data_IF_492064694934
#
_entry.id   IF_492064694934
#
_cell.length_a   1.000
_cell.length_b   1.000
_cell.length_c   1.000
_cell.angle_alpha   90.00
_cell.angle_beta   90.00
_cell.angle_gamma   90.00
#
_symmetry.space_group_name_H-M   'P 1'
#
loop_
_entity.id
_entity.type
_entity.pdbx_description
1 polymer ?
#
# COMPACT_ATOMS: atom_id res chain seq x y z
N UNK A 1 42.63 -4.40 -34.49
CA UNK A 1 43.26 -4.13 -33.30
C UNK A 1 41.58 -4.05 -32.56
N UNK A 2 41.39 -4.55 -31.19
CA UNK A 2 40.23 -4.45 -30.22
C UNK A 2 39.03 -4.07 -30.62
N UNK A 3 37.71 -4.63 -30.82
CA UNK A 3 36.61 -4.40 -29.95
C UNK A 3 36.73 -3.97 -28.63
N UNK A 4 36.18 -3.15 -28.32
CA UNK A 4 35.68 -2.76 -27.04
C UNK A 4 34.10 -2.71 -26.59
N UNK A 5 33.85 -3.85 -26.45
CA UNK A 5 31.98 -4.33 -26.72
C UNK A 5 31.72 -4.29 -24.71
N UNK A 6 32.11 -3.63 -24.01
CA UNK A 6 32.06 -3.51 -22.70
C UNK A 6 31.09 -2.41 -22.09
N UNK A 7 29.82 -2.45 -23.11
CA UNK A 7 28.99 -1.93 -21.70
C UNK A 7 27.57 -1.77 -22.35
N UNK A 8 27.27 -2.98 -23.10
CA UNK A 8 25.96 -2.72 -23.55
C UNK A 8 24.85 -4.37 -22.67
N UNK A 9 25.85 -5.26 -21.69
CA UNK A 9 25.14 -6.17 -21.26
C UNK A 9 24.77 -5.54 -19.76
N UNK A 10 24.83 -4.74 -19.08
CA UNK A 10 24.84 -4.21 -17.98
C UNK A 10 23.31 -3.41 -17.55
N UNK A 11 23.36 -2.48 -18.64
CA UNK A 11 22.17 -2.00 -19.26
C UNK A 11 20.76 -2.35 -19.36
N UNK A 12 20.81 -3.01 -19.95
CA UNK A 12 19.58 -4.32 -20.30
C UNK A 12 19.01 -5.42 -18.66
N UNK A 13 20.25 -5.74 -17.76
CA UNK A 13 19.91 -6.12 -16.61
C UNK A 13 19.04 -5.41 -15.60
N UNK A 14 19.71 -3.82 -15.71
CA UNK A 14 18.61 -3.02 -14.58
C UNK A 14 17.48 -2.29 -15.22
N UNK A 15 17.31 -2.89 -16.36
CA UNK A 15 15.94 -2.35 -16.81
C UNK A 15 14.99 -3.44 -16.88
N UNK A 16 15.42 -4.95 -16.84
CA UNK A 16 14.14 -5.66 -16.86
C UNK A 16 14.32 -5.99 -15.01
N UNK A 17 15.64 -5.49 -14.39
CA UNK A 17 15.48 -5.97 -12.75
C UNK A 17 14.08 -4.56 -12.36
N UNK A 18 14.33 -3.55 -12.56
CA UNK A 18 13.67 -2.60 -12.25
C UNK A 18 11.77 -2.93 -12.69
N UNK A 19 11.30 -4.09 -13.29
CA UNK A 19 10.56 -4.62 -13.88
C UNK A 19 9.31 -5.71 -13.49
N UNK A 20 9.93 -6.12 -12.31
CA UNK A 20 9.23 -7.36 -11.48
C UNK A 20 9.47 -7.44 -10.29
N UNK A 21 8.36 -6.72 -9.66
CA UNK A 21 7.48 -7.70 -8.69
C UNK A 21 6.77 -6.47 -8.36
N UNK A 22 5.16 -5.84 -8.63
CA UNK A 22 4.64 -4.86 -7.94
C UNK A 22 4.51 -5.54 -6.51
N UNK A 23 4.56 -4.70 -5.44
CA UNK A 23 4.41 -4.87 -3.99
C UNK A 23 3.48 -3.96 -3.57
N UNK A 24 1.85 -4.85 -4.13
CA UNK A 24 0.63 -4.27 -3.66
C UNK A 24 0.47 -4.16 -2.38
N UNK A 25 0.30 -3.13 -1.43
CA UNK A 25 0.17 -2.08 -0.03
C UNK A 25 -1.46 -1.85 -0.09
N UNK A 26 -1.38 -2.33 0.63
CA UNK A 26 -3.46 -1.61 1.09
C UNK A 26 -3.11 -0.57 2.51
N UNK A 27 -4.34 -0.36 1.80
CA UNK A 27 -5.07 1.03 3.44
C UNK A 27 -5.80 0.79 3.36
N UNK A 28 -6.76 0.76 4.70
CA UNK A 28 -8.10 0.92 5.03
C UNK A 28 -8.44 1.64 5.47
N UNK A 29 -9.43 2.73 5.46
CA UNK A 29 -9.72 4.11 5.16
C UNK A 29 -11.33 4.00 5.41
N UNK A 30 -11.95 4.96 6.57
CA UNK A 30 -13.39 5.49 6.24
C UNK A 30 -13.45 6.30 4.65
N UNK A 31 -14.63 5.78 4.22
CA UNK A 31 -15.16 6.22 2.81
C UNK A 31 -15.34 7.73 2.62
N UNK A 32 -15.44 8.46 3.91
CA UNK A 32 -15.62 10.02 4.09
C UNK A 32 -14.34 10.63 4.00
N UNK A 33 -12.95 9.91 4.19
CA UNK A 33 -11.37 10.72 4.56
C UNK A 33 -11.13 10.24 3.13
N UNK A 34 -11.66 9.03 2.29
CA UNK A 34 -10.76 9.18 0.92
C UNK A 34 -11.40 9.88 0.19
N UNK A 35 -13.31 10.05 0.42
CA UNK A 35 -13.41 11.08 -0.60
C UNK A 35 -13.08 12.78 -0.61
N UNK A 36 -12.21 13.11 0.49
CA UNK A 36 -11.57 14.43 0.65
C UNK A 36 -10.33 14.15 -0.32
N UNK A 37 -9.64 13.05 0.12
CA UNK A 37 -8.54 12.78 -0.49
C UNK A 37 -8.67 12.59 -2.23
N UNK A 38 -10.14 12.55 -3.00
CA UNK A 38 -10.18 12.87 -3.55
C UNK A 38 -10.16 14.18 -4.34
N UNK A 39 -10.90 14.93 -3.91
CA UNK A 39 -11.07 16.27 -4.18
C UNK A 39 -9.70 17.01 -4.18
N UNK A 40 -8.56 16.61 -3.30
CA UNK A 40 -7.19 16.95 -3.07
C UNK A 40 -6.37 16.34 -4.04
N UNK A 41 -6.60 15.34 -4.60
CA UNK A 41 -5.43 14.76 -5.45
C UNK A 41 -4.71 13.73 -4.88
N UNK A 42 -4.60 13.77 -3.48
CA UNK A 42 -3.68 13.57 -2.38
C UNK A 42 -4.44 13.13 -1.13
N UNK A 43 -3.68 11.69 -0.78
CA UNK A 43 -4.53 11.18 0.95
C UNK A 43 -3.15 11.26 1.80
N UNK A 44 -3.59 12.16 3.02
CA UNK A 44 -2.59 12.86 3.91
C UNK A 44 -2.38 11.95 5.28
N UNK A 45 -3.59 11.00 5.49
CA UNK A 45 -3.50 10.27 6.09
C UNK A 45 -4.54 9.81 7.15
N UNK A 46 -5.19 8.99 8.00
CA UNK A 46 -6.24 8.93 8.74
C UNK A 46 -5.82 9.77 10.65
N UNK A 47 -6.10 10.22 11.25
CA UNK A 47 -5.84 10.78 12.30
C UNK A 47 -5.01 10.03 13.23
N UNK A 48 -4.56 8.81 13.02
CA UNK A 48 -3.11 7.80 13.58
C UNK A 48 -2.22 8.50 12.88
N UNK A 49 -2.16 7.95 11.31
CA UNK A 49 -1.54 8.49 10.45
C UNK A 49 -0.39 9.82 10.65
N UNK A 50 -1.41 10.79 11.29
CA UNK A 50 -1.09 11.99 11.48
C UNK A 50 -0.47 12.10 12.47
N UNK A 51 -0.67 11.29 13.96
CA UNK A 51 -0.12 11.32 14.78
C UNK A 51 1.24 10.86 15.23
N UNK A 52 1.53 9.91 13.77
CA UNK A 52 2.30 8.46 14.11
C UNK A 52 3.64 9.53 13.15
N UNK A 53 3.23 10.45 11.92
CA UNK A 53 3.95 11.24 10.95
C UNK A 53 4.27 10.15 10.16
N UNK A 54 3.54 8.82 9.88
CA UNK A 54 3.37 8.43 8.82
C UNK A 54 2.14 7.87 8.33
N UNK A 55 2.42 7.49 7.35
CA UNK A 55 0.95 6.51 6.69
C UNK A 55 0.90 5.25 6.73
N UNK A 56 0.47 4.37 7.76
CA UNK A 56 0.24 3.17 7.82
C UNK A 56 -0.13 2.29 6.65
N UNK A 57 0.40 1.07 5.93
CA UNK A 57 -0.20 0.05 4.97
C UNK A 57 0.03 -1.16 5.78
N UNK A 58 -0.45 -2.25 4.87
CA UNK A 58 -0.46 -3.16 5.38
C UNK A 58 0.24 -4.41 4.12
N UNK A 59 0.49 -5.40 3.92
CA UNK A 59 0.77 -6.37 2.92
C UNK A 59 -0.49 -7.00 2.50
N UNK A 60 -0.94 -8.31 1.83
CA UNK A 60 -1.98 -8.86 1.37
C UNK A 60 -1.68 -9.38 2.59
N UNK A 61 -0.97 -10.16 3.31
CA UNK A 61 -0.75 -11.06 4.62
C UNK A 61 -1.29 -10.69 5.56
N UNK A 62 -0.62 -9.40 5.99
CA UNK A 62 -1.18 -8.55 7.02
C UNK A 62 -2.51 -8.40 7.32
N UNK A 63 -3.20 -7.28 6.31
CA UNK A 63 -4.52 -7.00 5.95
C UNK A 63 -5.89 -7.09 6.59
N UNK A 64 -5.98 -8.42 6.57
CA UNK A 64 -7.05 -8.77 7.32
C UNK A 64 -6.72 -9.04 8.57
N UNK A 65 -5.66 -9.18 9.27
CA UNK A 65 -5.39 -9.44 10.50
C UNK A 65 -5.68 -7.51 11.20
N UNK A 66 -4.65 -6.65 10.43
CA UNK A 66 -5.00 -5.04 10.46
C UNK A 66 -6.73 -4.99 10.74
N UNK A 67 -7.57 -5.21 10.14
CA UNK A 67 -9.00 -5.25 9.61
C UNK A 67 -9.64 -5.76 11.08
N UNK A 68 -9.21 -6.60 11.50
CA UNK A 68 -9.76 -7.55 12.26
C UNK A 68 -9.36 -6.98 14.30
N UNK A 69 -8.26 -6.12 14.05
CA UNK A 69 -7.66 -5.47 15.43
C UNK A 69 -7.96 -3.73 15.51
N UNK A 70 -8.07 -3.68 14.24
CA UNK A 70 -8.50 -1.66 14.41
C UNK A 70 -9.92 -1.45 13.36
N UNK A 71 -10.24 -2.44 13.01
CA UNK A 71 -11.87 -1.84 12.43
C UNK A 71 -12.87 -2.92 12.53
N UNK A 72 -12.58 -3.66 13.89
CA UNK A 72 -13.61 -4.82 13.44
C UNK A 72 -15.23 -4.04 14.32
N UNK A 73 -16.31 -4.54 13.49
CA UNK A 73 -17.10 -4.04 13.55
C UNK A 73 -17.86 -2.47 13.17
N UNK A 74 -16.66 -2.19 12.15
CA UNK A 74 -16.83 -0.52 11.48
C UNK A 74 -17.74 -0.83 9.76
N UNK A 75 -18.38 -0.27 10.01
CA UNK A 75 -18.97 -0.16 8.31
C UNK A 75 -18.57 1.02 7.83
N UNK A 76 -19.05 1.22 6.15
CA UNK A 76 -18.76 2.33 5.51
C UNK A 76 -16.66 2.53 5.54
N UNK A 77 -16.38 1.41 4.74
CA UNK A 77 -14.99 1.71 5.17
C UNK A 77 -14.61 0.90 3.24
N UNK A 78 -13.30 1.53 2.88
CA UNK A 78 -12.69 0.95 1.68
C UNK A 78 -11.29 0.61 2.26
N UNK A 79 -11.13 -0.61 0.90
CA UNK A 79 -9.33 -1.47 0.93
C UNK A 79 -8.97 -0.32 -0.34
N UNK A 80 -7.96 0.50 -0.08
CA UNK A 80 -7.47 0.93 -1.58
C UNK A 80 -6.15 0.09 -1.77
N UNK A 81 -5.62 -0.48 -2.78
CA UNK A 81 -5.00 -1.09 -3.16
C UNK A 81 -3.63 0.00 -3.66
N UNK A 82 -2.25 0.03 -3.36
CA UNK A 82 -1.64 0.64 -3.97
C UNK A 82 -0.18 0.38 -4.31
N UNK A 83 0.27 0.69 -5.20
CA UNK A 83 1.49 0.19 -6.40
C UNK A 83 2.44 0.67 -5.39
N UNK A 84 3.35 -0.07 -4.59
CA UNK A 84 4.38 0.27 -3.70
C UNK A 84 5.66 0.22 -3.90
N UNK A 85 5.83 0.04 -5.31
CA UNK A 85 7.09 0.06 -6.12
C UNK A 85 7.24 1.30 -6.48
N UNK A 86 6.21 1.99 -6.57
CA UNK A 86 6.08 3.43 -7.07
C UNK A 86 6.30 5.00 -6.35
N UNK A 87 6.37 4.17 -5.04
CA UNK A 87 6.36 5.14 -3.66
C UNK A 87 7.80 5.43 -3.20
N UNK A 88 8.92 4.66 -4.07
CA UNK A 88 10.04 4.93 -3.72
C UNK A 88 10.52 4.78 -2.35
N UNK A 89 11.74 5.78 -2.02
CA UNK A 89 12.40 5.70 -0.44
C UNK A 89 11.36 6.46 0.21
N UNK A 90 10.57 6.67 0.27
CA UNK A 90 9.21 7.46 1.68
C UNK A 90 8.94 6.45 1.56
N UNK A 91 8.33 5.01 1.19
CA UNK A 91 7.89 3.89 1.50
C UNK A 91 9.21 3.15 2.32
N UNK A 92 9.14 2.92 3.62
CA UNK A 92 9.76 2.26 4.61
C UNK A 92 8.86 0.73 5.10
N UNK A 93 10.15 -0.16 5.02
CA UNK A 93 9.41 -1.49 6.24
C UNK A 93 10.08 -1.30 7.05
N UNK A 94 8.77 -1.34 8.24
CA UNK A 94 10.03 -1.47 9.09
C UNK A 94 8.70 -2.09 10.93
N UNK A 95 9.74 -2.82 11.33
CA UNK A 95 9.37 -3.58 12.38
C UNK A 95 8.07 -3.09 13.17
N UNK A 96 6.88 -3.77 13.44
CA UNK A 96 5.87 -3.29 14.09
C UNK A 96 5.36 -4.24 15.00
N UNK A 97 4.06 -5.09 14.58
CA UNK A 97 3.37 -5.71 15.25
C UNK A 97 4.22 -7.75 15.08
N UNK A 98 4.41 -8.06 15.76
CA UNK A 98 4.95 -9.89 16.17
C UNK A 98 6.21 -9.75 15.43
N UNK A 99 6.78 -8.67 15.32
CA UNK A 99 8.08 -8.91 14.85
C UNK A 99 8.18 -8.81 12.97
N UNK A 100 7.15 -8.58 12.37
CA UNK A 100 6.77 -8.03 11.11
C UNK A 100 7.31 -6.69 10.57
N UNK A 101 7.89 -6.82 9.03
CA UNK A 101 7.79 -5.75 8.31
C UNK A 101 6.24 -5.16 7.95
N UNK A 102 6.14 -3.83 8.61
CA UNK A 102 5.42 -3.33 7.77
C UNK A 102 5.50 -2.20 6.72
N UNK A 103 4.49 -1.58 5.70
CA UNK A 103 5.11 -0.64 4.91
C UNK A 103 4.12 0.45 5.85
N UNK A 104 5.25 1.63 5.90
CA UNK A 104 5.14 3.23 6.37
C UNK A 104 5.25 4.39 5.30
N UNK A 105 4.46 4.93 4.80
CA UNK A 105 4.76 6.10 4.07
C UNK A 105 4.98 7.04 4.52
N UNK A 106 6.23 7.74 4.60
CA UNK A 106 6.52 9.14 5.16
C UNK A 106 6.22 10.21 4.23
N UNK A 107 5.27 10.81 4.04
CA UNK A 107 4.68 12.01 3.48
C UNK A 107 3.18 11.22 2.54
N UNK A 108 2.59 12.52 1.80
CA UNK A 108 1.25 12.00 1.55
C UNK A 108 1.28 11.37 0.85
N UNK A 109 0.39 10.38 -0.08
CA UNK A 109 0.16 9.25 -0.72
C UNK A 109 -1.03 10.51 -1.88
N UNK A 110 -0.12 10.13 -3.49
CA UNK A 110 -0.24 10.59 -4.35
C UNK A 110 -1.52 9.53 -5.19
N UNK A 111 -2.40 9.94 -5.41
CA UNK A 111 -3.46 9.19 -6.01
C UNK A 111 -3.37 8.16 -7.38
N UNK A 112 -2.00 8.60 -8.00
CA UNK A 112 -1.67 8.14 -9.37
C UNK A 112 -0.96 7.07 -8.97
N UNK A 113 -0.37 6.81 -7.26
CA UNK A 113 0.05 5.54 -7.37
C UNK A 113 -1.09 4.58 -6.94
N UNK A 114 -2.47 4.98 -6.63
CA UNK A 114 -3.53 4.12 -6.62
C UNK A 114 -4.03 2.89 -7.71
N UNK A 115 -3.86 1.38 -7.61
CA UNK A 115 -4.24 0.89 -8.38
C UNK A 115 -5.73 0.05 -8.31
N UNK A 116 -6.34 0.36 -7.08
CA UNK A 116 -7.85 0.47 -7.17
C UNK A 116 -8.48 0.69 -5.50
N UNK A 117 -9.51 0.97 -5.84
CA UNK A 117 -10.26 1.32 -4.71
C UNK A 117 -11.54 0.79 -4.14
N UNK A 118 -11.95 0.08 -3.48
CA UNK A 118 -13.22 -1.25 -3.31
C UNK A 118 -13.69 -0.94 -1.53
N UNK A 119 -15.30 -0.83 -1.91
CA UNK A 119 -15.83 -1.21 -0.86
C UNK A 119 -15.49 -2.42 0.22
N UNK A 120 -15.19 -2.70 1.55
CA UNK A 120 -14.63 -3.32 2.60
C UNK A 120 -15.85 -3.55 3.47
N UNK A 121 -16.91 -4.03 2.86
CA UNK A 121 -18.42 -4.64 3.45
C UNK A 121 -18.09 -5.02 4.87
N UNK A 122 -19.02 -5.01 5.50
CA UNK A 122 -19.04 -6.08 6.87
C UNK A 122 -19.81 -7.19 6.93
N UNK A 123 -19.46 -8.21 7.20
CA UNK A 123 -19.98 -9.34 7.05
C UNK A 123 -21.56 -9.68 7.91
N UNK A 124 -22.29 -10.66 7.81
CA UNK A 124 -23.12 -10.92 9.05
C UNK A 124 -22.39 -11.31 10.03
N UNK A 125 -21.53 -12.09 10.06
CA UNK A 125 -20.78 -12.74 11.13
C UNK A 125 -19.79 -11.62 11.67
N UNK A 126 -19.75 -10.22 11.31
CA UNK A 126 -18.73 -9.29 12.55
C UNK A 126 -17.18 -9.33 11.33
N UNK A 127 -16.93 -10.04 10.39
CA UNK A 127 -15.79 -10.25 9.62
C UNK A 127 -16.05 -9.18 8.29
N UNK A 128 -14.91 -8.29 8.02
CA UNK A 128 -14.99 -7.23 7.00
C UNK A 128 -14.72 -8.70 5.58
N UNK A 129 -15.67 -8.83 4.10
CA UNK A 129 -14.73 -9.21 3.32
C UNK A 129 -14.10 -8.83 2.38
N UNK A 130 -13.11 -9.39 1.91
CA UNK A 130 -11.96 -8.72 1.42
C UNK A 130 -11.99 -9.16 -0.24
N UNK A 131 -12.13 -8.72 -1.30
CA UNK A 131 -11.39 -9.12 -2.34
C UNK A 131 -10.27 -9.97 -2.67
N UNK A 132 -10.08 -10.70 -3.73
CA UNK A 132 -8.98 -11.29 -4.25
C UNK A 132 -7.78 -10.02 -3.46
N UNK A 133 -6.68 -10.80 -3.04
CA UNK A 133 -5.69 -9.79 -2.75
C UNK A 133 -4.01 -10.41 -3.53
N UNK A 134 -2.98 -9.54 -3.41
CA UNK A 134 -2.01 -10.01 -4.42
C UNK A 134 -1.48 -10.89 -3.95
N UNK A 135 -1.37 -12.53 -4.81
CA UNK A 135 -0.60 -13.56 -4.16
C UNK A 135 -1.77 -15.09 -3.76
N UNK A 136 -3.27 -14.47 -3.30
CA UNK A 136 -3.79 -15.30 -3.55
C UNK A 136 -5.14 -15.42 -4.76
#
# INVERSE_FOLDING_TARGET
MRFSRENRFTLFLELLYSATMSQIIYKITPQALWREAETHGRFTGAPIDVADGFIHFSTAAQVKETAAKHFAGQTDLLLVAIDGASLGAALRYEVSRGGALFPHLYGPLGLKAVLWVRPLPLGSDGVHQFPALEGQ
#
